data_IF_186354515017
#
_entry.id   IF_186354515017
#
_cell.length_a   1.000
_cell.length_b   1.000
_cell.length_c   1.000
_cell.angle_alpha   90.00
_cell.angle_beta   90.00
_cell.angle_gamma   90.00
#
_symmetry.space_group_name_H-M   'P 1'
#
loop_
_entity.id
_entity.type
_entity.pdbx_description
1 polymer ?
#
# COMPACT_ATOMS: atom_id res chain seq x y z
N UNK A 1 -41.55 42.17 -0.45
CA UNK A 1 -41.07 41.21 -1.88
C UNK A 1 -39.61 40.47 -1.59
N UNK A 2 -38.36 41.83 -1.59
CA UNK A 2 -37.66 41.19 -1.41
C UNK A 2 -36.74 40.09 0.12
N UNK A 3 -37.60 40.13 1.14
CA UNK A 3 -37.57 38.90 1.65
C UNK A 3 -38.12 37.35 1.23
N UNK A 4 -38.55 37.38 0.25
CA UNK A 4 -38.91 35.73 -0.48
C UNK A 4 -37.59 35.27 -0.87
N UNK A 5 -36.89 36.28 -1.64
CA UNK A 5 -35.72 35.99 -2.70
C UNK A 5 -34.30 35.67 -1.43
N UNK A 6 -34.60 36.27 -0.29
CA UNK A 6 -33.27 35.78 0.38
C UNK A 6 -33.25 34.00 0.76
N UNK A 7 -34.68 33.66 0.90
CA UNK A 7 -34.80 32.39 1.84
C UNK A 7 -34.02 31.24 0.43
N UNK A 8 -34.49 31.63 -1.03
CA UNK A 8 -34.38 30.65 -1.97
C UNK A 8 -32.58 30.78 -2.47
N UNK A 9 -31.97 31.42 -2.35
CA UNK A 9 -30.74 31.56 -2.40
C UNK A 9 -29.69 30.80 -1.28
N UNK A 10 -30.19 30.91 0.11
CA UNK A 10 -29.47 30.24 1.02
C UNK A 10 -29.88 28.40 0.40
N UNK A 11 -30.77 27.97 0.40
CA UNK A 11 -31.27 27.01 -0.11
C UNK A 11 -30.12 26.21 -1.18
N UNK A 12 -30.19 26.47 -1.76
CA UNK A 12 -29.00 26.62 -3.55
C UNK A 12 -27.77 26.58 -2.92
N UNK A 13 -27.26 27.08 -2.22
CA UNK A 13 -25.99 27.39 -1.64
C UNK A 13 -25.36 26.07 -0.93
N UNK A 14 -26.56 25.52 -0.27
CA UNK A 14 -26.02 23.80 0.62
C UNK A 14 -26.05 22.77 -0.57
N UNK A 15 -26.50 22.92 -1.51
CA UNK A 15 -26.56 21.56 -2.57
C UNK A 15 -25.10 21.84 -3.35
N UNK A 16 -24.38 22.31 -3.21
CA UNK A 16 -23.48 22.56 -4.26
C UNK A 16 -21.80 22.56 -3.90
N UNK A 17 -22.07 21.76 -2.67
CA UNK A 17 -20.93 21.61 -1.87
C UNK A 17 -20.69 19.93 -1.68
N UNK A 18 -21.58 19.06 -2.50
CA UNK A 18 -21.46 17.65 -2.13
C UNK A 18 -20.79 17.30 -3.58
N UNK A 19 -19.94 18.18 -4.34
CA UNK A 19 -19.02 17.23 -5.29
C UNK A 19 -18.11 16.61 -4.81
N UNK A 20 -18.21 15.58 -4.78
CA UNK A 20 -17.26 14.68 -5.02
C UNK A 20 -16.04 14.75 -4.31
N UNK A 21 -15.93 13.97 -2.84
CA UNK A 21 -14.74 13.54 -2.20
C UNK A 21 -14.43 12.01 -2.55
N UNK A 22 -13.69 11.87 -3.86
CA UNK A 22 -13.35 10.88 -4.16
C UNK A 22 -11.90 10.63 -3.22
N UNK A 23 -11.97 9.77 -2.54
CA UNK A 23 -11.55 9.18 -1.32
C UNK A 23 -10.30 8.75 -2.14
N UNK A 24 -9.33 10.07 -1.62
CA UNK A 24 -8.14 9.28 -2.11
C UNK A 24 -7.31 8.51 -1.58
N UNK A 25 -6.56 7.56 -1.90
CA UNK A 25 -5.83 6.23 -1.70
C UNK A 25 -4.85 6.56 -0.58
N UNK A 26 -5.04 6.25 0.80
CA UNK A 26 -4.13 6.32 1.99
C UNK A 26 -2.99 5.71 1.59
N UNK A 27 -1.23 6.36 1.43
CA UNK A 27 -0.46 5.70 1.24
C UNK A 27 0.39 5.74 2.76
N UNK A 28 0.79 4.32 2.65
CA UNK A 28 2.04 3.65 3.77
C UNK A 28 3.50 3.52 3.15
N UNK A 29 4.66 3.43 4.10
CA UNK A 29 6.01 3.61 3.82
C UNK A 29 6.01 1.86 5.16
N UNK A 30 6.21 0.69 4.55
CA UNK A 30 6.60 -0.20 5.53
C UNK A 30 8.50 -0.69 5.55
N UNK A 31 8.78 -1.16 6.52
CA UNK A 31 10.03 -1.29 6.44
C UNK A 31 10.40 -2.70 7.74
N UNK A 32 10.82 -3.71 7.57
CA UNK A 32 11.76 -4.97 8.05
C UNK A 32 12.95 -4.86 8.32
N UNK A 33 13.35 -4.93 9.45
CA UNK A 33 14.80 -4.97 9.86
C UNK A 33 15.09 -5.92 10.81
N UNK A 34 16.30 -6.79 10.28
CA UNK A 34 17.13 -8.05 11.14
C UNK A 34 15.77 -9.15 10.67
N UNK A 35 16.88 -10.46 10.35
CA UNK A 35 16.33 -11.12 9.89
C UNK A 35 16.96 -12.42 10.58
N UNK A 36 16.73 -13.90 10.63
CA UNK A 36 17.53 -14.88 10.60
C UNK A 36 17.76 -15.22 9.25
N UNK A 37 18.89 -15.37 8.78
CA UNK A 37 19.41 -15.70 7.29
C UNK A 37 19.91 -17.01 6.85
N UNK A 38 19.24 -17.76 6.21
CA UNK A 38 19.64 -18.83 5.85
C UNK A 38 19.96 -18.79 4.24
N UNK A 39 20.98 -19.52 3.42
CA UNK A 39 21.39 -19.59 2.09
C UNK A 39 22.26 -20.42 1.77
N UNK A 40 21.44 -21.00 1.35
CA UNK A 40 21.48 -22.74 0.64
C UNK A 40 21.78 -24.09 1.47
N UNK A 41 22.78 -24.26 1.90
CA UNK A 41 23.31 -25.14 3.62
C UNK A 41 24.07 -24.38 4.22
N UNK A 42 24.02 -23.25 4.46
CA UNK A 42 24.49 -22.54 5.59
C UNK A 42 23.86 -22.70 6.96
N UNK A 43 24.56 -22.69 8.24
CA UNK A 43 23.67 -22.61 9.20
C UNK A 43 23.25 -21.23 9.30
N UNK A 44 21.61 -21.51 9.46
CA UNK A 44 21.24 -19.80 10.11
C UNK A 44 21.74 -18.95 11.19
N UNK A 45 21.50 -17.53 10.42
CA UNK A 45 22.62 -16.41 11.51
C UNK A 45 21.40 -15.52 11.63
N UNK A 46 21.80 -14.99 13.02
CA UNK A 46 20.65 -13.19 12.86
C UNK A 46 21.31 -12.42 12.28
N UNK A 47 21.03 -11.65 11.37
CA UNK A 47 21.30 -10.40 10.28
C UNK A 47 20.40 -9.54 10.78
N UNK A 48 20.99 -8.28 11.68
CA UNK A 48 20.35 -7.26 12.56
C UNK A 48 20.04 -6.03 11.39
N UNK A 49 21.03 -6.04 10.06
CA UNK A 49 21.38 -5.01 9.40
C UNK A 49 20.48 -4.86 8.16
N UNK A 50 19.95 -6.27 8.01
CA UNK A 50 19.48 -6.85 6.63
C UNK A 50 17.46 -5.89 6.63
N UNK A 51 17.66 -5.28 5.88
CA UNK A 51 16.45 -4.53 5.74
C UNK A 51 15.62 -4.96 4.52
N UNK A 52 14.14 -4.96 4.35
CA UNK A 52 13.52 -5.28 3.14
C UNK A 52 12.45 -3.88 3.80
N UNK A 53 12.07 -3.27 2.36
CA UNK A 53 10.73 -2.29 2.67
C UNK A 53 9.98 -1.86 1.40
N UNK A 54 9.17 -0.96 1.45
CA UNK A 54 8.36 -0.78 0.19
C UNK A 54 7.27 0.17 0.58
N UNK A 55 6.42 0.37 -0.05
CA UNK A 55 5.36 0.90 -0.21
C UNK A 55 3.89 0.33 -0.82
N UNK A 56 2.79 0.46 0.17
CA UNK A 56 1.19 0.30 -0.02
C UNK A 56 0.64 1.22 -0.19
N UNK A 57 -0.62 1.49 -1.01
CA UNK A 57 -1.63 2.41 -1.26
C UNK A 57 -3.08 1.65 -1.09
N UNK A 58 -4.11 1.78 -0.37
CA UNK A 58 -5.72 1.70 -0.43
C UNK A 58 -6.62 2.24 0.01
N UNK A 59 -7.83 2.44 -0.01
CA UNK A 59 -8.96 2.84 0.88
C UNK A 59 -9.80 1.77 1.11
N UNK A 60 -9.73 1.78 2.54
CA UNK A 60 -11.01 1.22 3.32
C UNK A 60 -12.18 1.76 3.20
N UNK A 61 -13.03 1.68 1.95
CA UNK A 61 -14.31 1.91 1.31
C UNK A 61 -15.40 0.78 1.90
N UNK A 62 -14.89 -0.41 3.66
CA UNK A 62 -16.10 -0.92 4.09
C UNK A 62 -16.15 -0.02 5.17
N UNK A 63 -15.41 1.32 5.43
CA UNK A 63 -15.13 1.40 7.22
C UNK A 63 -14.63 0.78 8.25
N UNK A 64 -14.70 -0.24 7.82
CA UNK A 64 -14.09 -1.35 9.04
C UNK A 64 -12.67 -1.39 9.87
N UNK A 65 -11.76 -0.27 9.17
CA UNK A 65 -10.50 0.14 9.59
C UNK A 65 -9.47 -1.02 9.45
N UNK A 66 -9.63 -1.92 8.27
CA UNK A 66 -8.59 -2.36 7.53
C UNK A 66 -8.06 -2.34 5.85
N UNK A 67 -7.42 -2.57 5.80
CA UNK A 67 -7.11 -2.66 3.98
C UNK A 67 -7.10 -3.98 3.81
N UNK A 68 -8.54 -4.65 3.24
CA UNK A 68 -7.71 -5.53 2.42
C UNK A 68 -7.31 -5.75 0.74
N UNK A 69 -7.26 -6.91 0.23
CA UNK A 69 -6.72 -7.00 -0.95
C UNK A 69 -7.69 -6.31 -1.93
N UNK A 70 -8.72 -6.24 -1.79
CA UNK A 70 -9.62 -5.71 -2.86
C UNK A 70 -9.45 -4.12 -2.60
N UNK A 71 -9.43 -3.45 -1.58
CA UNK A 71 -8.74 -2.42 -1.74
C UNK A 71 -7.72 -1.54 -2.07
N UNK A 72 -6.98 -2.21 -1.67
CA UNK A 72 -5.49 -2.45 -2.11
C UNK A 72 -4.91 -1.29 -4.00
N UNK A 73 -4.74 -0.48 -3.72
CA UNK A 73 -4.48 0.27 -5.10
C UNK A 73 -2.71 -0.26 -5.55
N UNK A 74 -1.94 -0.26 -4.61
CA UNK A 74 -0.47 -0.38 -5.23
C UNK A 74 0.31 -1.35 -3.87
N UNK A 75 0.87 -2.26 -4.23
CA UNK A 75 2.03 -2.59 -3.53
C UNK A 75 3.13 -2.97 -4.47
N UNK A 76 4.01 -1.86 -3.61
CA UNK A 76 6.23 -1.83 -4.22
C UNK A 76 6.50 -2.41 -2.82
N UNK A 77 7.44 -3.58 -3.31
CA UNK A 77 8.53 -4.52 -2.56
C UNK A 77 10.07 -4.00 -3.06
N UNK A 78 11.18 -3.42 -2.39
CA UNK A 78 11.84 -3.27 -2.62
C UNK A 78 11.84 -2.81 -4.38
N UNK A 79 11.15 -1.88 -4.56
CA UNK A 79 11.38 -0.98 -6.04
C UNK A 79 10.37 -1.66 -6.73
N UNK A 80 9.55 -3.03 -6.71
CA UNK A 80 9.10 -3.90 -7.80
C UNK A 80 7.29 -3.83 -6.83
N UNK A 81 6.45 -3.24 -8.20
CA UNK A 81 5.08 -3.54 -7.93
C UNK A 81 4.51 -5.11 -8.01
N UNK A 82 3.37 -4.98 -7.24
CA UNK A 82 2.98 -6.69 -7.59
C UNK A 82 1.53 -6.67 -7.69
N UNK A 83 0.87 -5.50 -7.65
CA UNK A 83 -0.90 -5.51 -7.95
C UNK A 83 -1.06 -5.45 -9.70
N UNK A 84 -0.30 -4.31 -10.04
CA UNK A 84 -0.26 -3.99 -11.24
C UNK A 84 1.12 -4.34 -12.57
N UNK A 85 2.21 -5.34 -11.72
CA UNK A 85 2.56 -6.40 -12.55
C UNK A 85 2.74 -6.49 -13.60
N UNK A 86 3.12 -5.62 -14.87
CA UNK A 86 2.52 -5.23 -15.93
C UNK A 86 2.60 -6.77 -16.97
N UNK A 87 3.11 -7.38 -16.58
CA UNK A 87 3.28 -9.28 -17.09
C UNK A 87 3.35 -10.20 -16.22
N UNK A 88 2.09 -10.96 -16.55
CA UNK A 88 1.42 -12.20 -16.55
C UNK A 88 1.76 -12.83 -18.16
N UNK A 89 3.02 -13.17 -17.88
CA UNK A 89 3.49 -13.99 -19.55
C UNK A 89 4.06 -15.38 -18.74
N UNK A 90 4.71 -16.20 -20.17
CA UNK A 90 5.10 -17.09 -19.97
C UNK A 90 6.35 -16.99 -19.26
N UNK A 91 6.84 -15.61 -19.22
CA UNK A 91 8.43 -15.75 -18.91
C UNK A 91 8.45 -14.80 -17.53
N UNK A 92 7.24 -14.66 -16.95
CA UNK A 92 7.08 -14.08 -15.70
C UNK A 92 5.53 -13.87 -15.23
N UNK A 93 5.80 -14.20 -14.14
CA UNK A 93 4.34 -14.55 -13.08
C UNK A 93 4.42 -13.28 -11.91
N UNK A 94 3.81 -12.94 -11.49
CA UNK A 94 3.95 -11.97 -10.22
C UNK A 94 1.82 -11.19 -9.88
N UNK A 95 1.77 -11.48 -8.00
CA UNK A 95 1.30 -11.05 -8.00
C UNK A 95 1.09 -10.90 -6.10
N UNK A 96 -0.25 -10.71 -5.50
CA UNK A 96 -0.74 -10.64 -4.70
C UNK A 96 -1.40 -11.67 -4.23
N UNK A 97 -1.52 -12.81 -3.50
CA UNK A 97 -2.26 -13.35 -3.42
C UNK A 97 -2.91 -13.02 -2.01
N UNK A 98 -2.25 -12.30 -1.11
CA UNK A 98 -3.72 -11.90 0.02
C UNK A 98 -2.65 -10.90 1.12
N UNK A 99 -3.57 -10.01 1.19
CA UNK A 99 -3.23 -8.98 1.55
C UNK A 99 -4.15 -8.24 2.94
N UNK A 100 -3.72 -7.79 4.35
CA UNK A 100 -4.58 -7.33 5.17
C UNK A 100 -3.37 -6.26 5.71
N UNK A 101 -4.03 -5.17 6.35
CA UNK A 101 -3.52 -4.13 7.22
C UNK A 101 -4.40 -3.05 8.30
N UNK A 102 -3.93 -3.24 9.38
CA UNK A 102 -4.50 -2.63 10.39
C UNK A 102 -4.05 -1.84 11.28
N UNK A 103 -3.84 -0.87 11.48
CA UNK A 103 -2.67 -0.31 12.64
C UNK A 103 -2.63 -0.81 13.91
N UNK A 104 -3.87 -2.14 14.30
CA UNK A 104 -3.91 -2.95 15.20
C UNK A 104 -3.35 -4.37 15.02
N UNK A 105 -3.46 -4.72 13.80
CA UNK A 105 -3.21 -5.91 13.40
C UNK A 105 -1.80 -6.35 13.11
N UNK A 106 -1.54 -5.01 12.34
CA UNK A 106 -0.40 -4.91 11.48
C UNK A 106 -0.17 -5.21 9.60
N UNK A 107 0.88 -5.53 9.91
CA UNK A 107 0.86 -5.58 7.76
C UNK A 107 0.79 -7.43 7.96
N UNK A 108 0.27 -7.98 7.07
CA UNK A 108 0.13 -9.35 6.73
C UNK A 108 0.01 -8.78 4.77
N UNK A 109 1.02 -9.52 4.54
CA UNK A 109 0.51 -10.09 2.68
C UNK A 109 1.29 -11.65 2.64
N UNK A 110 1.05 -11.92 1.33
CA UNK A 110 1.34 -12.78 0.27
C UNK A 110 1.58 -12.25 -1.15
N UNK A 111 2.98 -12.02 -1.50
CA UNK A 111 3.05 -11.38 -2.62
C UNK A 111 4.43 -12.50 -2.95
N UNK A 112 4.42 -12.57 -4.94
CA UNK A 112 4.96 -13.00 -5.04
C UNK A 112 5.59 -12.76 -6.81
N UNK A 113 6.88 -12.85 -6.88
CA UNK A 113 7.52 -12.91 -8.42
C UNK A 113 8.38 -13.85 -9.07
N UNK A 114 8.02 -14.08 -10.08
CA UNK A 114 8.47 -15.42 -10.80
C UNK A 114 9.39 -14.74 -11.81
N UNK A 115 10.20 -14.97 -12.63
CA UNK A 115 10.93 -14.92 -14.22
C UNK A 115 11.58 -15.92 -14.46
N UNK A 116 10.97 -16.47 -15.32
CA UNK A 116 11.20 -17.81 -16.61
C UNK A 116 12.53 -17.06 -17.33
N UNK A 117 13.73 -18.06 -17.39
CA UNK A 117 14.44 -17.84 -18.53
C UNK A 117 13.85 -18.14 -19.73
N UNK A 118 12.99 -19.53 -19.99
CA UNK A 118 12.26 -20.04 -21.12
C UNK A 118 10.87 -20.38 -20.44
N UNK A 119 10.12 -20.56 -21.09
CA UNK A 119 8.51 -21.05 -20.29
C UNK A 119 8.53 -22.25 -19.95
N UNK A 120 7.94 -22.48 -18.63
CA UNK A 120 7.91 -23.88 -18.09
C UNK A 120 7.08 -25.04 -19.13
N UNK A 121 8.07 -25.81 -19.15
CA UNK A 121 7.80 -26.95 -20.57
C UNK A 121 8.59 -28.04 -20.36
N UNK A 122 9.08 -29.13 -21.58
CA UNK A 122 9.37 -30.30 -21.24
C UNK A 122 10.92 -30.28 -21.53
N UNK A 123 11.49 -28.86 -22.29
CA UNK A 123 12.71 -28.33 -22.26
C UNK A 123 13.44 -27.51 -21.40
N UNK A 124 14.27 -27.50 -21.17
CA UNK A 124 15.24 -26.85 -19.75
C UNK A 124 14.90 -25.68 -19.66
N UNK A 125 14.40 -25.08 -17.99
CA UNK A 125 13.93 -24.14 -18.10
C UNK A 125 14.66 -23.81 -16.51
N UNK A 126 14.91 -22.58 -16.35
CA UNK A 126 15.33 -22.31 -14.57
C UNK A 126 14.41 -20.60 -14.49
N UNK A 127 13.78 -20.48 -13.29
CA UNK A 127 13.21 -19.48 -12.61
C UNK A 127 14.24 -18.88 -11.57
N UNK A 128 14.11 -17.58 -11.18
CA UNK A 128 14.07 -16.59 -10.19
C UNK A 128 12.40 -15.96 -9.79
N UNK A 129 12.98 -16.82 -8.25
CA UNK A 129 11.46 -16.32 -7.25
C UNK A 129 11.95 -15.74 -6.42
N UNK A 130 10.99 -14.30 -6.41
CA UNK A 130 11.08 -13.68 -4.99
C UNK A 130 9.64 -13.78 -4.13
N UNK A 131 9.54 -14.36 -3.27
CA UNK A 131 8.01 -14.44 -2.40
C UNK A 131 8.38 -13.63 -0.75
N UNK A 132 7.07 -13.00 -0.38
CA UNK A 132 6.75 -12.47 0.45
C UNK A 132 5.98 -13.35 1.37
N UNK A 133 5.85 -13.87 2.37
CA UNK A 133 4.83 -14.53 3.46
C UNK A 133 4.89 -14.16 4.74
N UNK A 134 4.22 -13.13 5.05
CA UNK A 134 3.86 -12.16 6.29
C UNK A 134 3.22 -13.16 7.19
N UNK A 135 1.99 -14.18 6.45
CA UNK A 135 1.06 -14.66 7.05
C UNK A 135 1.48 -16.12 7.57
N UNK A 136 2.55 -16.18 7.27
CA UNK A 136 3.51 -17.64 7.76
C UNK A 136 3.42 -17.40 9.67
N UNK A 137 3.77 -18.33 10.20
CA UNK A 137 3.83 -18.21 11.57
C UNK A 137 5.24 -17.30 12.16
N UNK A 138 6.25 -17.38 10.92
CA UNK A 138 6.97 -16.52 11.38
C UNK A 138 7.74 -15.45 10.30
N UNK A 139 6.52 -15.26 9.44
CA UNK A 139 7.18 -14.57 8.55
C UNK A 139 8.37 -15.08 7.12
N UNK A 140 8.29 -15.07 6.39
CA UNK A 140 9.27 -15.52 5.28
C UNK A 140 9.44 -14.73 3.93
N UNK A 141 10.96 -14.71 3.75
CA UNK A 141 11.32 -13.64 2.76
C UNK A 141 11.51 -14.87 1.68
N UNK A 142 11.73 -15.02 0.79
CA UNK A 142 12.29 -16.26 -0.10
C UNK A 142 12.65 -15.87 -1.26
N UNK A 143 14.46 -15.40 -1.51
CA UNK A 143 14.89 -14.90 -2.70
C UNK A 143 15.57 -16.70 -3.37
N UNK A 144 14.97 -17.35 -4.53
CA UNK A 144 15.12 -18.66 -4.70
C UNK A 144 15.46 -18.92 -6.64
N UNK A 145 16.19 -19.10 -6.79
CA UNK A 145 16.59 -19.83 -8.42
C UNK A 145 16.09 -21.21 -8.01
N UNK A 146 15.37 -21.60 -9.40
CA UNK A 146 15.14 -23.48 -9.30
C UNK A 146 14.95 -23.35 -10.72
N UNK A 147 14.98 -24.95 -11.40
CA UNK A 147 14.39 -25.38 -12.69
C UNK A 147 14.34 -26.84 -12.87
N UNK A 148 14.33 -26.98 -13.95
CA UNK A 148 13.95 -28.59 -14.14
C UNK A 148 14.97 -29.68 -14.03
N UNK A 149 16.35 -29.00 -14.52
CA UNK A 149 17.54 -29.58 -13.92
C UNK A 149 18.70 -28.81 -12.51
N UNK A 150 17.78 -27.74 -11.95
CA UNK A 150 18.40 -27.52 -10.98
C UNK A 150 17.84 -27.30 -9.93
N UNK A 151 18.37 -27.81 -8.74
CA UNK A 151 17.99 -27.76 -7.32
C UNK A 151 17.26 -26.07 -6.72
N UNK A 152 16.65 -26.33 -5.94
CA UNK A 152 16.34 -24.50 -5.56
C UNK A 152 17.40 -24.38 -4.72
N UNK A 153 18.06 -23.28 -5.58
CA UNK A 153 19.14 -22.55 -4.53
C UNK A 153 18.48 -20.96 -4.03
N UNK A 154 18.87 -20.35 -2.72
CA UNK A 154 18.39 -19.10 -2.52
C UNK A 154 18.96 -18.81 -0.78
N UNK A 155 18.16 -17.53 -0.74
CA UNK A 155 18.54 -16.65 0.46
C UNK A 155 17.00 -16.73 0.76
N UNK A 156 16.91 -17.43 2.18
CA UNK A 156 15.44 -17.67 2.79
C UNK A 156 16.08 -16.37 3.83
N UNK A 157 15.04 -15.58 4.56
CA UNK A 157 14.77 -14.12 5.57
C UNK A 157 13.71 -15.06 5.84
N UNK A 158 13.81 -15.48 7.81
CA UNK A 158 12.92 -15.59 8.33
C UNK A 158 12.41 -14.42 9.18
N UNK A 159 11.68 -13.63 9.52
CA UNK A 159 11.19 -13.05 10.39
C UNK A 159 11.44 -13.23 12.03
N UNK A 160 12.08 -12.87 13.23
CA UNK A 160 12.20 -13.44 14.18
C UNK A 160 11.61 -12.01 15.18
N UNK A 161 11.08 -12.86 16.52
CA UNK A 161 10.60 -12.15 17.73
C UNK A 161 11.39 -10.26 17.31
N UNK A 162 13.04 -10.83 17.16
CA UNK A 162 14.15 -9.45 17.10
C UNK A 162 13.78 -8.71 15.68
N UNK A 163 12.93 -9.02 15.08
CA UNK A 163 12.60 -8.23 13.74
C UNK A 163 11.71 -7.14 14.11
N UNK A 164 12.51 -6.10 13.84
CA UNK A 164 11.82 -4.83 13.69
C UNK A 164 11.09 -4.83 12.61
N UNK A 165 9.04 -4.42 12.81
CA UNK A 165 8.76 -3.72 11.95
C UNK A 165 8.20 -2.61 12.39
N UNK A 166 8.44 -1.70 11.06
CA UNK A 166 7.14 -0.26 10.86
C UNK A 166 6.59 -0.33 9.66
N UNK A 167 5.50 0.41 10.28
CA UNK A 167 4.43 0.74 9.23
C UNK A 167 4.39 2.06 9.68
N UNK A 168 4.44 3.08 8.71
CA UNK A 168 3.67 4.91 8.94
C UNK A 168 2.96 5.37 7.59
N UNK A 169 2.50 5.95 7.95
CA UNK A 169 1.47 6.38 6.73
C UNK A 169 2.46 7.86 6.38
N UNK A 170 2.32 7.61 5.10
CA UNK A 170 3.41 8.69 4.16
C UNK A 170 2.38 10.11 3.61
N UNK A 171 1.53 10.01 3.13
CA UNK A 171 0.48 10.82 2.91
C UNK A 171 -0.71 11.28 3.85
N UNK A 172 -0.90 12.33 4.67
CA UNK A 172 -1.66 13.02 5.14
C UNK A 172 -2.82 13.38 4.14
N UNK A 173 -3.96 12.72 3.12
CA UNK A 173 -4.87 13.33 2.63
C UNK A 173 -5.07 14.37 3.72
N UNK A 174 -5.59 15.65 2.97
CA UNK A 174 -6.34 16.50 3.62
C UNK A 174 -7.81 15.99 3.66
N UNK A 175 -8.33 15.41 5.05
CA UNK A 175 -9.64 15.91 5.47
C UNK A 175 -10.96 16.71 4.05
N UNK A 176 -11.43 16.23 3.76
CA UNK A 176 -12.69 17.45 2.92
C UNK A 176 -13.48 18.53 3.59
N UNK A 177 -12.68 17.93 4.89
CA UNK A 177 -13.15 19.20 6.03
C UNK A 177 -12.43 20.42 6.05
N UNK A 178 -11.12 20.07 5.82
CA UNK A 178 -10.08 20.99 5.77
C UNK A 178 -10.65 22.13 4.78
N UNK A 179 -10.82 21.53 3.78
CA UNK A 179 -11.28 22.37 2.54
C UNK A 179 -12.15 23.31 2.79
N UNK A 180 -13.15 22.52 3.23
CA UNK A 180 -14.68 23.52 3.71
C UNK A 180 -14.23 24.22 4.99
N UNK A 181 -13.43 24.02 5.38
CA UNK A 181 -13.41 25.03 6.89
C UNK A 181 -12.41 25.93 5.86
N UNK A 182 -11.58 26.27 5.16
CA UNK A 182 -11.13 27.19 4.81
C UNK A 182 -11.74 28.29 3.95
N UNK A 183 -12.82 27.40 2.75
CA UNK A 183 -13.88 27.97 2.05
C UNK A 183 -14.83 28.99 2.78
N UNK A 184 -15.34 28.25 4.12
CA UNK A 184 -15.76 29.01 5.02
C UNK A 184 -15.12 30.13 5.79
N UNK A 185 -13.59 29.85 6.04
CA UNK A 185 -12.88 30.96 6.26
C UNK A 185 -12.64 32.20 6.12
N UNK A 186 -12.50 31.75 4.40
CA UNK A 186 -12.49 32.97 3.04
C UNK A 186 -13.93 33.67 2.77
N UNK A 187 -15.03 33.44 3.00
CA UNK A 187 -16.22 33.46 2.77
C UNK A 187 -16.72 34.25 3.72
N UNK A 188 -15.94 34.14 5.10
CA UNK A 188 -16.08 35.29 6.64
C UNK A 188 -15.12 36.35 5.76
N UNK A 189 -14.07 35.91 5.84
CA UNK A 189 -13.45 37.25 6.06
C UNK A 189 -13.83 38.20 4.35
N UNK A 190 -14.06 37.86 3.29
CA UNK A 190 -14.55 38.60 1.95
C UNK A 190 -15.83 39.23 3.13
N UNK A 191 -16.75 38.62 3.27
CA UNK A 191 -17.98 39.49 3.90
C UNK A 191 -18.09 40.11 4.91
N UNK A 192 -16.99 40.32 5.31
CA UNK A 192 -16.08 41.27 6.42
C UNK A 192 -15.68 42.56 5.88
N UNK A 193 -14.75 42.03 4.82
CA UNK A 193 -13.84 43.17 4.37
C UNK A 193 -15.21 43.99 3.44
N UNK A 194 -15.96 43.61 2.86
CA UNK A 194 -17.39 44.11 2.23
C UNK A 194 -17.82 45.18 2.97
N UNK A 195 -18.06 44.75 4.47
CA UNK A 195 -18.69 45.53 5.28
C UNK A 195 -17.98 46.62 5.67
N UNK A 196 -16.31 46.93 6.02
CA UNK A 196 -15.69 47.64 6.56
C UNK A 196 -15.49 48.56 5.18
N UNK A 197 -15.87 48.83 3.51
CA UNK A 197 -15.39 49.57 2.76
C UNK A 197 -16.99 50.43 2.48
N UNK A 198 -18.02 50.08 3.50
CA UNK A 198 -19.46 50.93 3.07
C UNK A 198 -20.02 51.70 4.63
N UNK A 199 -18.47 51.09 5.57
CA UNK A 199 -18.89 52.09 6.58
C UNK A 199 -17.64 53.15 6.25
#
# INVERSE_FOLDING_TARGET
MLKQFLYGGMLAACCSLAQASTIAPTEYAFSWTGFNVAAGYDMPWFDATRTVSGTFAGVDANHDSVIELNELSNLTINGTEYVHCAYNSGYNTCGVSAFSYSQAGGLQLNAQRTLYNSPPGPDDWSASQISYDVQRRSGYIDDMTFGRMQPPMGLELQMTPETITNVHQVSAVPEPQTYAMLGAGLLLLSVAAKRRTRA
#
